data_IF_276487120496
#
_entry.id   IF_276487120496
#
_cell.length_a   1.000
_cell.length_b   1.000
_cell.length_c   1.000
_cell.angle_alpha   90.00
_cell.angle_beta   90.00
_cell.angle_gamma   90.00
#
_symmetry.space_group_name_H-M   'P 1'
#
loop_
_entity.id
_entity.type
_entity.pdbx_description
1 polymer ?
#
# COMPACT_ATOMS: atom_id res chain seq x y z
N UNK A 1 -10.37 -21.72 3.75
CA UNK A 1 -11.31 -21.21 3.92
C UNK A 1 -11.36 -19.50 3.94
N UNK A 2 -11.68 -19.11 2.88
CA UNK A 2 -12.14 -17.36 3.17
C UNK A 2 -12.53 -17.00 4.03
N UNK A 3 -12.10 -16.03 5.15
CA UNK A 3 -13.23 -15.45 5.98
C UNK A 3 -14.54 -15.17 5.30
N UNK A 4 -15.71 -15.24 5.98
CA UNK A 4 -17.21 -14.74 6.01
C UNK A 4 -16.78 -13.66 4.62
N UNK A 5 -18.15 -13.55 3.80
CA UNK A 5 -18.15 -12.72 2.78
C UNK A 5 -17.26 -10.83 3.28
N UNK A 6 -17.01 -10.18 2.70
CA UNK A 6 -16.86 -9.20 3.14
C UNK A 6 -17.91 -8.30 3.41
N UNK A 7 -18.07 -7.55 4.35
CA UNK A 7 -18.50 -6.86 4.83
C UNK A 7 -18.59 -5.56 3.43
N UNK A 8 -20.10 -4.62 3.26
CA UNK A 8 -19.76 -3.49 2.61
C UNK A 8 -18.83 -2.79 3.52
N UNK A 9 -17.95 -1.83 2.08
CA UNK A 9 -18.67 -1.28 0.72
C UNK A 9 -17.81 -2.70 -0.23
N UNK A 10 -17.69 -3.61 0.19
CA UNK A 10 -17.04 -5.08 -0.75
C UNK A 10 -18.26 -5.54 -1.48
N UNK A 11 -18.08 -5.98 -2.84
CA UNK A 11 -18.67 -7.09 -3.02
C UNK A 11 -18.70 -8.60 -2.63
N UNK A 12 -19.42 -9.11 -2.26
CA UNK A 12 -19.55 -10.13 -1.31
C UNK A 12 -18.44 -11.28 -1.84
N UNK A 13 -18.88 -11.53 -3.52
CA UNK A 13 -18.36 -12.63 -4.28
C UNK A 13 -16.94 -12.12 -5.06
N UNK A 14 -16.51 -10.88 -4.29
CA UNK A 14 -15.34 -10.74 -5.05
C UNK A 14 -14.03 -10.93 -4.75
N UNK A 15 -13.82 -11.51 -2.97
CA UNK A 15 -12.45 -11.89 -2.40
C UNK A 15 -12.39 -13.10 -2.78
N UNK A 16 -11.46 -13.07 -3.40
CA UNK A 16 -10.32 -14.19 -3.62
C UNK A 16 -9.05 -14.02 -3.57
N UNK A 17 -7.89 -15.05 -3.61
CA UNK A 17 -6.85 -14.97 -3.82
C UNK A 17 -5.95 -14.99 -5.27
N UNK A 18 -4.81 -14.47 -4.76
CA UNK A 18 -4.72 -14.13 -6.46
C UNK A 18 -4.46 -15.52 -7.69
N UNK A 19 -3.95 -16.59 -7.25
CA UNK A 19 -3.95 -17.31 -7.49
C UNK A 19 -5.26 -18.48 -8.31
N UNK A 20 -6.00 -17.89 -7.45
CA UNK A 20 -8.00 -18.36 -8.17
C UNK A 20 -8.65 -17.65 -8.88
N UNK A 21 -7.81 -15.94 -8.87
CA UNK A 21 -8.60 -14.97 -9.83
C UNK A 21 -9.02 -15.27 -10.90
N UNK A 22 -8.11 -16.11 -11.71
CA UNK A 22 -8.67 -16.29 -12.84
C UNK A 22 -10.05 -16.90 -13.37
N UNK A 23 -11.12 -17.65 -12.25
CA UNK A 23 -12.46 -17.97 -11.92
C UNK A 23 -12.87 -16.86 -11.92
N UNK A 24 -12.71 -16.08 -11.54
CA UNK A 24 -13.60 -14.49 -11.28
C UNK A 24 -13.40 -13.18 -12.33
N UNK A 25 -12.28 -13.84 -13.76
CA UNK A 25 -11.86 -13.02 -14.69
C UNK A 25 -13.17 -12.74 -15.55
N UNK A 26 -14.29 -12.97 -15.49
CA UNK A 26 -15.65 -12.61 -16.63
C UNK A 26 -16.36 -11.91 -15.76
N UNK A 27 -16.27 -11.99 -14.33
CA UNK A 27 -17.26 -11.03 -13.77
C UNK A 27 -16.56 -9.84 -13.20
N UNK A 28 -15.23 -10.00 -13.11
CA UNK A 28 -14.51 -9.01 -12.77
C UNK A 28 -13.10 -8.69 -13.18
N UNK A 29 -13.06 -8.29 -14.75
CA UNK A 29 -12.32 -7.88 -15.73
C UNK A 29 -10.90 -7.13 -15.01
N UNK A 30 -11.19 -6.54 -14.01
CA UNK A 30 -10.19 -5.39 -13.71
C UNK A 30 -9.06 -6.74 -12.85
N UNK A 31 -9.79 -7.56 -11.91
CA UNK A 31 -8.27 -8.63 -11.67
C UNK A 31 -7.89 -8.94 -12.98
N UNK A 32 -7.71 -9.57 -13.85
CA UNK A 32 -7.09 -9.86 -15.12
C UNK A 32 -6.08 -8.73 -15.45
N UNK A 33 -6.75 -7.23 -15.54
CA UNK A 33 -5.77 -6.57 -15.69
C UNK A 33 -4.64 -5.81 -14.53
N UNK A 34 -5.45 -6.03 -13.08
CA UNK A 34 -4.48 -5.73 -12.39
C UNK A 34 -2.77 -7.22 -12.63
N UNK A 35 -3.51 -8.02 -12.32
CA UNK A 35 -2.40 -9.24 -12.40
C UNK A 35 -1.89 -9.42 -13.65
N UNK A 36 -2.44 -9.23 -14.74
CA UNK A 36 -1.15 -8.48 -16.13
C UNK A 36 -0.25 -7.55 -15.52
N UNK A 37 -0.58 -6.93 -15.54
CA UNK A 37 0.25 -5.58 -14.64
C UNK A 37 1.21 -5.83 -13.75
N UNK A 38 0.82 -6.86 -13.23
CA UNK A 38 1.87 -7.06 -11.91
C UNK A 38 3.06 -7.85 -12.49
N UNK A 39 2.40 -9.15 -13.70
CA UNK A 39 3.18 -10.11 -13.95
C UNK A 39 4.46 -9.70 -15.11
N UNK A 40 3.51 -7.93 -16.19
CA UNK A 40 4.53 -7.64 -16.53
C UNK A 40 5.35 -6.41 -16.16
N UNK A 41 5.11 -6.19 -14.85
CA UNK A 41 5.77 -4.99 -14.60
C UNK A 41 6.30 -4.88 -13.38
N UNK A 42 5.47 -5.39 -12.44
CA UNK A 42 5.70 -4.98 -10.82
C UNK A 42 6.79 -6.68 -10.80
N UNK A 43 6.89 -7.33 -10.91
CA UNK A 43 7.20 -8.91 -11.03
C UNK A 43 8.62 -8.73 -11.92
N UNK A 44 8.96 -7.56 -12.97
CA UNK A 44 9.68 -7.67 -13.68
C UNK A 44 11.10 -6.42 -13.05
N UNK A 45 12.29 -7.14 -13.17
CA UNK A 45 13.44 -5.96 -13.49
C UNK A 45 12.97 -4.70 -14.17
N UNK A 46 13.38 -3.59 -13.88
CA UNK A 46 13.33 -2.68 -14.72
C UNK A 46 14.87 -1.79 -14.73
N UNK A 47 15.82 -1.61 -16.06
CA UNK A 47 16.71 -0.55 -16.04
C UNK A 47 16.44 0.75 -15.14
N UNK A 48 15.82 1.35 -15.45
CA UNK A 48 15.52 2.72 -15.06
C UNK A 48 15.50 2.68 -12.89
N UNK A 49 15.43 1.64 -12.66
CA UNK A 49 15.46 1.17 -11.14
C UNK A 49 16.91 1.51 -10.46
N UNK A 50 17.74 1.35 -11.56
CA UNK A 50 18.75 1.61 -10.96
C UNK A 50 19.67 0.78 -9.58
N UNK A 51 18.47 -0.67 -9.38
CA UNK A 51 19.13 -1.57 -8.67
C UNK A 51 18.68 -2.55 -9.02
N UNK A 52 19.56 -3.71 -8.99
CA UNK A 52 19.05 -5.37 -9.44
C UNK A 52 17.70 -5.78 -9.03
N UNK A 53 16.96 -6.90 -9.68
CA UNK A 53 15.60 -7.28 -9.15
C UNK A 53 14.56 -6.67 -9.75
N UNK A 54 13.27 -6.97 -9.22
CA UNK A 54 12.16 -6.67 -9.85
C UNK A 54 11.52 -5.49 -8.93
N UNK A 55 10.76 -4.95 -9.49
CA UNK A 55 10.18 -3.31 -9.24
C UNK A 55 9.74 -3.65 -7.80
N UNK A 56 8.95 -4.27 -7.73
CA UNK A 56 8.84 -4.74 -6.11
C UNK A 56 9.18 -6.07 -6.08
N UNK A 57 10.47 -6.47 -4.75
CA UNK A 57 10.49 -7.46 -4.22
C UNK A 57 10.52 -8.25 -3.86
N UNK A 58 8.75 -8.14 -3.03
CA UNK A 58 8.07 -8.63 -2.03
C UNK A 58 6.99 -9.46 -2.42
N UNK A 59 6.71 -9.06 -4.07
CA UNK A 59 5.63 -9.57 -4.32
C UNK A 59 5.29 -10.74 -4.91
N UNK A 60 6.45 -11.12 -5.02
CA UNK A 60 6.65 -12.55 -6.26
C UNK A 60 6.14 -13.91 -4.60
N UNK A 61 7.40 -13.72 -3.85
CA UNK A 61 7.25 -14.73 -2.40
C UNK A 61 5.73 -14.68 -1.76
N UNK A 62 5.47 -13.96 -1.95
CA UNK A 62 3.44 -13.46 -1.38
C UNK A 62 2.64 -14.16 -2.33
N UNK A 63 2.51 -13.90 -3.49
CA UNK A 63 1.89 -14.40 -4.48
C UNK A 63 2.03 -16.45 -4.42
N UNK A 64 3.84 -16.59 -4.23
CA UNK A 64 3.73 -18.14 -4.49
C UNK A 64 3.27 -18.80 -3.19
N UNK A 65 2.94 -18.33 -2.38
CA UNK A 65 2.51 -18.78 -0.57
C UNK A 65 0.82 -18.33 -0.83
N UNK A 66 -0.06 -18.13 -2.15
CA UNK A 66 -1.35 -17.43 -1.98
C UNK A 66 -1.66 -16.42 -0.92
N UNK A 67 -0.55 -15.68 -0.60
CA UNK A 67 -1.04 -13.85 0.22
C UNK A 67 -1.34 -13.01 -0.22
N UNK A 68 -1.60 -12.95 -1.47
CA UNK A 68 -1.97 -12.02 -1.92
C UNK A 68 -3.83 -11.99 -2.70
N UNK A 69 -4.53 -11.20 -1.73
CA UNK A 69 -5.81 -10.96 -2.13
C UNK A 69 -6.17 -9.95 -2.84
N UNK A 70 -7.18 -10.38 -3.92
CA UNK A 70 -8.07 -9.61 -4.52
C UNK A 70 -9.48 -9.39 -4.16
N UNK A 71 -9.63 -8.06 -4.02
CA UNK A 71 -11.36 -7.39 -3.41
C UNK A 71 -11.71 -6.55 -4.18
N UNK A 72 -12.88 -6.49 -4.78
CA UNK A 72 -13.48 -5.24 -5.58
C UNK A 72 -14.63 -4.35 -4.21
N UNK A 73 -14.61 -3.26 -4.93
CA UNK A 73 -14.89 -1.87 -3.92
C UNK A 73 -16.08 -1.15 -4.66
N UNK A 74 -17.50 -0.92 -4.83
CA UNK A 74 -17.79 -0.16 -5.66
C UNK A 74 -17.88 1.37 -4.70
N UNK A 75 -17.62 2.23 -5.84
CA UNK A 75 -17.93 3.32 -5.34
C UNK A 75 -18.84 4.08 -5.73
N UNK A 76 -19.21 4.99 -4.88
CA UNK A 76 -20.36 5.90 -5.46
C UNK A 76 -20.47 6.85 -5.70
N UNK A 77 -18.98 7.51 -5.59
CA UNK A 77 -18.71 9.06 -6.33
C UNK A 77 -16.93 8.71 -6.32
N UNK A 78 -16.65 9.29 -7.58
CA UNK A 78 -15.07 9.76 -7.74
C UNK A 78 -14.42 10.69 -6.38
N UNK A 79 -14.66 10.76 -5.00
CA UNK A 79 -14.34 11.80 -4.25
C UNK A 79 -13.18 11.12 -3.13
N UNK A 80 -12.63 11.97 -2.62
CA UNK A 80 -11.65 12.20 -1.61
C UNK A 80 -12.79 11.52 -0.24
N UNK A 81 -13.79 12.04 0.04
CA UNK A 81 -14.68 12.22 1.06
C UNK A 81 -14.72 10.59 1.31
N UNK A 82 -15.72 10.18 -0.14
CA UNK A 82 -16.04 8.45 -0.22
C UNK A 82 -14.91 7.38 -0.06
N UNK A 83 -13.56 8.02 -0.88
CA UNK A 83 -12.58 7.34 -0.48
C UNK A 83 -11.94 7.23 1.01
N UNK A 84 -12.40 8.11 1.89
CA UNK A 84 -12.27 8.24 3.38
C UNK A 84 -13.20 7.57 4.24
N UNK A 85 -14.01 7.03 3.62
CA UNK A 85 -15.39 6.24 3.97
C UNK A 85 -14.95 4.50 3.71
N UNK A 86 -14.21 4.25 2.67
CA UNK A 86 -13.77 2.68 1.95
C UNK A 86 -12.77 2.81 2.86
N UNK A 87 -11.97 3.84 2.68
CA UNK A 87 -10.32 3.18 3.96
C UNK A 87 -10.31 2.69 5.12
N UNK A 88 -10.90 3.01 5.81
CA UNK A 88 -10.86 1.77 7.16
C UNK A 88 -11.37 0.49 7.13
N UNK A 89 -12.58 -0.05 5.86
CA UNK A 89 -12.69 -1.11 5.91
C UNK A 89 -11.55 -2.15 4.98
N UNK A 90 -11.16 -1.28 4.24
CA UNK A 90 -9.35 -1.96 3.38
C UNK A 90 -8.70 -2.83 4.59
N UNK A 91 -8.32 -1.89 5.94
CA UNK A 91 -7.42 -2.14 6.35
C UNK A 91 -8.32 -3.42 7.74
N UNK A 92 -9.63 -3.14 7.62
CA UNK A 92 -10.28 -4.00 8.70
C UNK A 92 -10.22 -5.43 8.04
N UNK A 93 -10.25 -5.79 6.78
CA UNK A 93 -10.45 -6.82 5.74
C UNK A 93 -9.10 -7.52 5.78
N UNK A 94 -7.97 -6.98 5.46
CA UNK A 94 -6.51 -7.34 5.88
C UNK A 94 -6.09 -7.63 7.37
N UNK A 95 -6.46 -6.88 8.32
CA UNK A 95 -6.61 -7.81 9.57
C UNK A 95 -7.42 -9.14 9.86
N UNK A 96 -8.51 -9.00 8.95
CA UNK A 96 -9.12 -10.42 9.41
C UNK A 96 -9.09 -11.59 7.90
N UNK A 97 -8.33 -11.09 7.18
CA UNK A 97 -7.74 -11.79 5.88
C UNK A 97 -6.85 -13.03 7.15
N UNK A 98 -5.54 -11.75 7.54
CA UNK A 98 -3.85 -12.54 7.91
C UNK A 98 -3.99 -12.08 9.72
N UNK A 99 -4.86 -12.91 10.52
CA UNK A 99 -4.96 -12.38 12.11
C UNK A 99 -3.27 -13.35 12.23
N UNK A 100 -2.83 -13.99 11.83
CA UNK A 100 -1.38 -14.45 12.49
C UNK A 100 -0.32 -13.51 11.86
N UNK A 101 0.60 -13.06 12.60
CA UNK A 101 1.75 -12.05 12.83
C UNK A 101 2.83 -12.69 11.60
N UNK A 102 2.89 -13.79 11.06
CA UNK A 102 4.23 -14.28 9.89
C UNK A 102 2.77 -13.99 8.43
N UNK A 103 1.90 -14.34 8.73
CA UNK A 103 1.11 -14.22 7.30
C UNK A 103 0.41 -12.97 7.59
N UNK A 104 0.49 -12.12 7.96
CA UNK A 104 0.58 -10.98 7.58
C UNK A 104 1.45 -9.68 7.22
N UNK A 105 2.98 -10.27 8.17
CA UNK A 105 3.66 -9.57 7.40
C UNK A 105 4.25 -9.82 6.02
N UNK A 106 4.03 -10.79 5.62
CA UNK A 106 3.87 -11.32 4.00
C UNK A 106 2.94 -11.40 2.99
N UNK A 107 1.64 -10.54 3.33
CA UNK A 107 0.29 -11.07 3.05
C UNK A 107 0.30 -9.59 2.18
N UNK A 108 -0.83 -9.22 1.06
CA UNK A 108 -0.95 -7.70 0.73
C UNK A 108 -2.14 -8.22 0.17
N UNK A 109 -3.41 -7.27 0.61
CA UNK A 109 -4.80 -6.96 -0.14
C UNK A 109 -4.52 -5.89 -1.42
N UNK A 110 -4.82 -5.99 -2.51
CA UNK A 110 -5.51 -5.54 -3.38
C UNK A 110 -6.93 -5.18 -3.66
N UNK A 111 -7.66 -3.69 -3.23
CA UNK A 111 -8.91 -3.26 -2.92
C UNK A 111 -9.24 -2.47 -4.24
N UNK A 112 -9.36 -2.96 -5.45
CA UNK A 112 -10.27 -2.58 -7.02
C UNK A 112 -10.97 -1.86 -7.39
N UNK A 113 -11.15 -0.54 -7.45
CA UNK A 113 -12.22 0.09 -7.91
C UNK A 113 -12.64 0.24 -9.51
N UNK A 114 -13.35 -0.78 -9.66
CA UNK A 114 -13.65 -1.29 -11.13
C UNK A 114 -14.86 -0.08 -11.56
N UNK A 115 -15.47 0.77 -10.97
CA UNK A 115 -16.17 1.52 -11.58
C UNK A 115 -15.58 2.84 -11.48
N UNK A 116 -14.33 3.43 -10.99
CA UNK A 116 -13.59 4.44 -11.16
C UNK A 116 -12.99 4.75 -12.69
N UNK A 117 -13.14 5.58 -13.31
CA UNK A 117 -12.90 5.79 -14.55
C UNK A 117 -12.04 6.84 -14.01
N UNK A 118 -10.70 6.82 -14.94
CA UNK A 118 -9.10 7.66 -15.00
C UNK A 118 -9.19 8.48 -14.36
N UNK A 119 -9.78 9.74 -15.07
CA UNK A 119 -10.46 11.32 -14.85
C UNK A 119 -10.66 11.30 -13.04
N UNK A 120 -11.56 10.59 -13.09
CA UNK A 120 -12.23 10.19 -10.91
C UNK A 120 -11.01 9.94 -9.83
N UNK A 121 -10.23 8.50 -11.04
CA UNK A 121 -9.34 8.03 -9.90
C UNK A 121 -8.15 8.80 -8.76
N UNK A 122 -7.67 9.72 -9.75
CA UNK A 122 -6.95 10.42 -8.62
C UNK A 122 -7.13 11.55 -7.79
N UNK A 123 -8.65 11.89 -7.74
CA UNK A 123 -9.40 12.78 -6.74
C UNK A 123 -9.66 11.97 -5.72
N UNK A 124 -10.11 10.65 -5.73
CA UNK A 124 -10.49 9.34 -5.31
C UNK A 124 -9.09 8.77 -4.16
N UNK A 125 -8.24 8.30 -4.83
CA UNK A 125 -7.25 7.46 -5.19
C UNK A 125 -6.05 8.09 -3.93
N UNK A 126 -5.42 9.16 -4.60
CA UNK A 126 -4.32 10.17 -4.23
C UNK A 126 -4.96 11.16 -3.06
N UNK A 127 -6.53 11.48 -3.21
CA UNK A 127 -6.92 12.38 -2.50
C UNK A 127 -7.27 11.35 -0.81
N UNK A 128 -7.75 10.08 -1.03
CA UNK A 128 -7.88 9.29 0.06
C UNK A 128 -6.26 8.99 0.72
N UNK A 129 -6.15 8.73 -0.02
CA UNK A 129 -4.10 8.40 0.54
C UNK A 129 -3.98 9.32 1.16
N UNK A 130 -3.06 10.70 0.65
CA UNK A 130 -3.24 11.49 1.51
C UNK A 130 -3.92 11.83 3.19
N UNK A 131 -5.19 11.59 3.12
CA UNK A 131 -6.02 11.19 4.22
C UNK A 131 -6.10 10.35 5.61
N UNK A 132 -5.72 9.01 4.47
CA UNK A 132 -5.77 8.01 5.28
C UNK A 132 -4.12 7.45 5.80
N UNK A 133 -3.18 7.47 4.86
CA UNK A 133 -2.06 7.17 5.16
C UNK A 133 -1.51 6.93 6.32
N UNK A 134 -1.71 7.80 7.23
CA UNK A 134 -1.09 8.24 8.78
C UNK A 134 -1.83 7.47 9.81
N UNK A 135 -2.74 7.17 9.08
CA UNK A 135 -4.17 6.19 10.42
C UNK A 135 -3.81 4.51 9.84
N UNK A 136 -3.24 4.24 8.65
CA UNK A 136 -2.73 2.98 8.54
C UNK A 136 -1.68 2.88 9.32
N UNK A 137 -0.51 3.94 8.75
CA UNK A 137 0.56 3.30 9.42
C UNK A 137 0.64 3.81 11.03
N UNK A 138 -0.16 4.08 11.43
CA UNK A 138 -0.78 4.11 13.03
C UNK A 138 -0.93 2.71 13.59
N UNK A 139 -2.12 1.92 12.44
CA UNK A 139 -2.14 0.09 12.31
C UNK A 139 -0.69 -0.23 12.20
N UNK A 140 -0.03 0.27 11.66
CA UNK A 140 1.27 -1.07 11.36
C UNK A 140 1.42 -1.58 10.27
N UNK A 141 0.16 -0.57 9.42
CA UNK A 141 -0.02 -0.88 7.94
C UNK A 141 0.32 0.32 6.81
N UNK A 142 0.60 -0.49 5.57
CA UNK A 142 0.82 0.65 4.50
C UNK A 142 -0.25 0.54 3.74
N UNK A 143 -0.81 2.02 3.06
CA UNK A 143 -1.66 1.82 2.19
C UNK A 143 -1.01 2.95 0.64
N UNK A 144 -1.38 1.88 0.05
CA UNK A 144 -0.37 2.35 -1.27
C UNK A 144 -1.64 2.64 -2.53
N UNK A 145 -1.32 3.72 -3.19
CA UNK A 145 -2.21 4.56 -4.07
C UNK A 145 -1.98 4.26 -5.54
N UNK A 146 -2.42 3.61 -6.36
CA UNK A 146 -2.49 3.21 -7.56
C UNK A 146 -3.15 3.50 -8.41
N UNK A 147 -3.34 3.77 -9.47
CA UNK A 147 -4.17 4.74 -11.06
C UNK A 147 -3.40 5.17 -12.24
N UNK A 148 -3.96 4.61 -12.96
CA UNK A 148 -3.02 5.39 -14.41
C UNK A 148 -2.43 6.65 -14.62
N UNK A 149 -2.79 7.25 -14.14
CA UNK A 149 -2.18 8.74 -14.24
C UNK A 149 -1.87 9.26 -13.49
N UNK A 150 -1.18 7.96 -12.01
CA UNK A 150 -0.17 8.38 -10.78
C UNK A 150 1.25 9.15 -11.44
N UNK A 151 1.38 9.72 -10.63
CA UNK A 151 2.88 10.42 -10.41
C UNK A 151 3.84 9.48 -9.27
N UNK A 152 3.30 9.03 -8.89
CA UNK A 152 4.53 8.38 -7.46
C UNK A 152 5.34 7.68 -8.23
N UNK A 153 7.09 8.12 -7.81
CA UNK A 153 7.93 7.13 -8.95
C UNK A 153 8.88 6.96 -7.52
N UNK A 154 9.58 5.88 -8.28
CA UNK A 154 10.71 5.30 -7.28
C UNK A 154 11.38 5.73 -6.24
N UNK A 155 11.65 5.33 -5.09
CA UNK A 155 12.70 5.97 -4.44
C UNK A 155 14.09 5.78 -5.02
N UNK A 156 14.38 5.10 -5.74
CA UNK A 156 15.46 5.27 -6.36
C UNK A 156 15.77 6.17 -7.94
N UNK A 157 14.65 6.31 -8.32
CA UNK A 157 15.09 6.87 -9.91
C UNK A 157 13.60 7.98 -9.90
N UNK A 158 13.32 8.74 -9.88
CA UNK A 158 11.92 9.57 -9.80
C UNK A 158 11.75 9.78 -11.44
N UNK A 159 12.19 9.23 -12.19
CA UNK A 159 11.89 9.12 -13.81
C UNK A 159 10.53 7.59 -14.22
N UNK A 160 10.31 6.78 -12.99
CA UNK A 160 10.42 5.38 -13.20
C UNK A 160 8.69 6.00 -12.14
N UNK A 161 7.69 5.77 -12.87
CA UNK A 161 6.57 5.75 -12.16
C UNK A 161 5.75 4.24 -11.63
N UNK A 162 6.38 3.89 -10.34
CA UNK A 162 6.04 3.06 -10.09
C UNK A 162 4.36 2.27 -9.56
N UNK A 163 3.75 3.88 -9.39
CA UNK A 163 2.63 3.60 -8.69
C UNK A 163 1.61 3.79 -10.05
N UNK A 164 1.95 3.72 -10.91
CA UNK A 164 1.12 4.22 -12.72
C UNK A 164 0.59 2.66 -13.17
N UNK A 165 -0.97 2.04 -12.48
CA UNK A 165 -1.50 0.84 -12.88
C UNK A 165 -2.32 1.50 -13.71
N UNK A 166 -2.94 0.03 -14.66
CA UNK A 166 -4.60 0.42 -15.97
C UNK A 166 -5.49 0.25 -14.87
N UNK A 167 -5.84 -0.14 -13.19
CA UNK A 167 -6.91 -0.12 -12.59
C UNK A 167 -6.91 0.73 -10.89
N UNK A 168 -7.44 1.50 -11.08
CA UNK A 168 -7.44 2.39 -9.51
C UNK A 168 -7.59 1.08 -8.38
N UNK A 169 -6.91 1.28 -7.56
CA UNK A 169 -7.04 0.63 -6.46
C UNK A 169 -5.82 1.07 -5.29
N UNK A 170 -6.34 0.40 -4.12
CA UNK A 170 -5.50 0.67 -2.92
C UNK A 170 -4.56 -0.67 -2.70
N UNK A 171 -3.53 -0.75 -2.42
CA UNK A 171 -3.16 -1.72 -1.78
C UNK A 171 -2.30 -2.24 -0.48
N UNK A 172 -3.30 -2.44 0.39
CA UNK A 172 -3.14 -2.90 1.91
C UNK A 172 -2.42 -3.79 2.34
N UNK A 173 -0.80 -3.70 2.65
CA UNK A 173 0.18 -4.50 3.67
C UNK A 173 0.95 -3.87 5.34
N UNK A 174 1.18 -4.75 5.32
CA UNK A 174 2.09 -4.47 6.92
C UNK A 174 3.13 -4.24 6.74
N UNK A 175 3.34 -3.11 7.85
CA UNK A 175 4.54 -2.29 7.19
C UNK A 175 5.80 -2.80 7.81
N UNK A 176 7.23 -2.70 6.87
CA UNK A 176 8.12 -2.97 6.70
C UNK A 176 9.66 -2.30 7.12
N UNK A 177 10.44 -3.01 7.44
CA UNK A 177 11.65 -2.15 7.72
C UNK A 177 12.82 -1.47 6.53
N UNK A 178 11.77 -1.60 5.10
CA UNK A 178 12.56 -0.84 4.13
C UNK A 178 11.13 0.49 3.89
N UNK A 179 9.92 0.39 4.68
CA UNK A 179 9.36 1.64 4.87
C UNK A 179 10.62 3.17 5.25
N UNK A 180 11.44 2.97 5.74
CA UNK A 180 12.42 3.29 6.35
C UNK A 180 12.90 4.56 5.38
N UNK A 181 12.99 4.09 4.13
CA UNK A 181 13.43 4.71 2.93
C UNK A 181 12.39 5.77 2.67
N UNK A 182 10.96 5.81 3.15
CA UNK A 182 9.75 6.66 2.34
C UNK A 182 9.89 8.14 3.60
N UNK A 183 10.63 7.50 4.62
CA UNK A 183 10.47 8.39 5.51
C UNK A 183 11.11 9.76 5.39
N UNK A 184 12.55 10.50 4.85
CA UNK A 184 13.21 11.00 4.67
C UNK A 184 13.40 11.77 3.05
N UNK A 185 11.89 11.61 2.40
CA UNK A 185 11.95 12.81 1.56
C UNK A 185 11.90 14.36 1.84
N UNK A 186 13.13 15.01 1.41
CA UNK A 186 12.57 16.86 1.74
C UNK A 186 11.17 17.04 1.68
N UNK A 187 10.17 16.31 0.30
CA UNK A 187 8.99 17.73 0.44
C UNK A 187 8.20 16.70 1.40
N UNK A 188 8.49 15.54 2.60
CA UNK A 188 7.24 15.35 3.35
C UNK A 188 7.38 16.30 4.55
N UNK A 189 6.50 17.23 5.10
CA UNK A 189 6.52 17.84 6.02
C UNK A 189 7.05 17.80 7.40
N UNK A 190 7.49 18.74 8.26
CA UNK A 190 8.28 17.82 9.36
C UNK A 190 7.54 17.10 10.55
N UNK A 191 6.07 17.82 10.81
CA UNK A 191 5.53 17.26 11.21
C UNK A 191 4.92 16.17 10.72
N UNK A 192 4.65 15.35 10.15
CA UNK A 192 4.07 13.81 9.59
C UNK A 192 5.61 13.30 9.54
N UNK A 193 6.50 13.23 8.89
CA UNK A 193 7.65 12.68 8.81
C UNK A 193 7.64 12.32 10.59
N UNK A 194 7.73 13.61 11.15
CA UNK A 194 7.46 12.83 13.04
C UNK A 194 6.94 11.90 13.48
N UNK A 195 5.74 12.40 13.16
CA UNK A 195 4.28 11.67 13.56
C UNK A 195 4.44 9.46 12.78
N UNK A 196 4.73 9.85 12.03
CA UNK A 196 5.46 8.34 11.14
C UNK A 196 6.61 7.80 11.53
N UNK A 197 7.91 9.27 11.90
CA UNK A 197 8.68 7.82 12.68
C UNK A 197 8.08 7.21 13.67
N UNK A 198 7.35 7.97 14.56
CA UNK A 198 6.70 7.34 16.35
C UNK A 198 6.34 5.69 16.19
N UNK A 199 5.20 6.18 15.06
CA UNK A 199 4.42 5.07 14.80
C UNK A 199 5.58 3.42 13.99
N UNK A 200 6.47 4.34 12.96
CA UNK A 200 7.30 3.38 12.23
C UNK A 200 7.70 2.59 13.76
N UNK A 201 8.39 3.40 14.62
CA UNK A 201 9.42 2.50 15.80
C UNK A 201 8.44 1.78 16.77
N UNK A 202 7.41 2.48 16.39
CA UNK A 202 6.60 1.66 17.30
C UNK A 202 5.92 0.25 16.87
N UNK A 203 5.94 0.08 16.19
CA UNK A 203 5.79 -1.37 15.37
C UNK A 203 7.07 -1.85 14.70
N UNK A 204 7.89 -1.61 14.28
CA UNK A 204 9.12 -2.08 13.75
C UNK A 204 10.20 -1.38 14.69
N UNK A 205 10.59 -0.95 15.87
CA UNK A 205 11.84 -0.39 15.87
C UNK A 205 12.51 -1.53 16.53
N UNK A 206 11.32 -2.45 17.50
CA UNK A 206 12.31 -3.98 18.12
C UNK A 206 13.12 -4.84 16.80
N UNK A 207 12.53 -4.79 15.50
CA UNK A 207 13.21 -5.49 14.53
C UNK A 207 14.05 -4.60 13.53
N UNK A 208 14.75 -3.48 14.51
CA UNK A 208 15.83 -2.70 13.09
C UNK A 208 17.05 -3.18 13.82
N UNK A 209 18.14 -3.35 13.04
CA UNK A 209 18.81 -3.44 13.74
C UNK A 209 19.67 -2.47 14.83
N UNK A 210 20.32 -2.23 15.37
CA UNK A 210 21.03 -1.67 16.72
C UNK A 210 21.43 -0.20 16.24
N UNK A 211 22.24 -0.54 15.02
CA UNK A 211 22.78 1.23 14.57
C UNK A 211 21.47 1.69 13.59
N UNK A 212 20.25 1.10 13.16
CA UNK A 212 19.09 1.93 12.51
C UNK A 212 18.14 2.65 13.50
N UNK A 213 18.41 1.79 14.56
CA UNK A 213 17.31 1.96 15.80
C UNK A 213 18.08 2.85 16.43
N UNK A 214 19.07 3.22 16.99
CA UNK A 214 19.85 4.40 17.26
C UNK A 214 19.86 5.48 16.60
N UNK A 215 19.81 5.50 15.21
CA UNK A 215 19.43 5.92 13.83
C UNK A 215 18.33 7.12 13.60
N UNK A 216 17.03 6.04 14.31
CA UNK A 216 15.77 5.94 14.22
C UNK A 216 15.47 7.21 15.40
N UNK A 217 15.59 6.64 16.25
CA UNK A 217 15.79 7.54 18.20
C UNK A 217 16.42 8.93 17.71
N UNK A 218 17.54 8.89 17.04
CA UNK A 218 17.80 10.27 17.34
C UNK A 218 17.12 11.27 16.34
N UNK A 219 16.39 11.12 15.27
CA UNK A 219 15.41 11.38 14.64
C UNK A 219 13.90 12.08 15.66
N UNK A 220 13.60 10.98 16.35
CA UNK A 220 12.33 11.48 17.31
C UNK A 220 12.89 11.94 18.33
N UNK A 221 14.27 12.64 18.48
CA UNK A 221 14.56 13.61 19.52
C UNK A 221 13.86 15.37 19.13
N UNK A 222 13.02 16.10 19.79
CA UNK A 222 12.67 17.10 19.64
C UNK A 222 14.15 17.75 19.51
N UNK A 223 14.10 18.72 17.89
CA UNK A 223 15.18 19.62 18.18
C UNK A 223 15.28 20.07 19.54
N UNK A 224 16.47 20.40 20.04
CA UNK A 224 16.72 21.61 21.48
C UNK A 224 16.43 23.10 21.01
N UNK A 225 15.42 23.91 21.42
CA UNK A 225 15.84 25.32 21.25
C UNK A 225 16.47 25.96 22.18
N UNK A 226 18.17 26.12 20.95
CA UNK A 226 18.90 26.11 21.45
C UNK A 226 20.03 26.81 20.95
N UNK A 227 19.52 27.15 19.37
CA UNK A 227 20.29 28.64 19.01
C UNK A 227 19.61 30.01 18.44
N UNK A 228 18.95 30.56 19.28
CA UNK A 228 18.66 32.00 19.50
C UNK A 228 19.42 32.61 20.33
N UNK A 229 20.72 32.67 20.45
CA UNK A 229 21.78 34.07 21.29
C UNK A 229 21.45 35.06 20.06
#
# INVERSE_FOLDING_TARGET
>A
MLPHAPSPPFDPDSLIDAAHAPALFDRYPAYRHALDWIHHFVLRPDARLNRPGAVCPRLAPALARGRVHLVAARTQAPTTSEAVRVGPHCGDLYDALHPDADDHRSAALLVLFPDLEPEGASAFVDGGHRLLRMSFVARGLMLGEFHAHSTVTSVHNPELPVMRCPVPMFAVRALSRHDLMFLDRPQTPPTERHVYLRHFARHLGHHLAPADRARLHARLRPDHPGDAS
#
